data_IF_621487663336
#
_entry.id   IF_621487663336
#
_cell.length_a   1.000
_cell.length_b   1.000
_cell.length_c   1.000
_cell.angle_alpha   90.00
_cell.angle_beta   90.00
_cell.angle_gamma   90.00
#
_symmetry.space_group_name_H-M   'P 1'
#
loop_
_entity.id
_entity.type
_entity.pdbx_description
1 polymer ?
#
# COMPACT_ATOMS: atom_id res chain seq x y z
N UNK A 1 3.00 4.68 -9.31
CA UNK A 1 2.48 3.19 -8.19
C UNK A 1 1.83 4.53 -7.23
N UNK A 2 0.22 4.27 -6.87
CA UNK A 2 -0.58 4.42 -5.73
C UNK A 2 -1.31 3.39 -4.62
N UNK A 3 -1.87 4.08 -3.75
CA UNK A 3 -2.60 3.13 -2.73
C UNK A 3 -3.80 2.60 -2.71
N UNK A 4 -4.23 1.72 -1.97
CA UNK A 4 -5.61 0.83 -2.59
C UNK A 4 -5.30 0.38 -3.74
N UNK A 5 -6.65 -0.83 -3.38
CA UNK A 5 -7.19 -1.31 -4.86
C UNK A 5 -7.46 -0.91 -6.07
N UNK A 6 -8.05 1.00 -6.16
CA UNK A 6 -8.51 1.65 -6.92
C UNK A 6 -7.64 2.21 -7.18
N UNK A 7 -6.18 2.53 -6.34
CA UNK A 7 -5.15 3.82 -6.69
C UNK A 7 -5.41 4.91 -6.49
N UNK A 8 -6.74 5.04 -5.53
CA UNK A 8 -6.69 6.64 -5.58
C UNK A 8 -6.46 7.58 -4.66
N UNK A 9 -5.30 7.05 -3.74
CA UNK A 9 -4.31 7.46 -2.63
C UNK A 9 -3.03 7.76 -3.66
N UNK A 10 -1.89 9.13 -3.75
CA UNK A 10 -0.58 8.78 -4.57
C UNK A 10 0.13 8.24 -4.11
N UNK A 11 0.31 8.21 -2.70
CA UNK A 11 1.31 7.63 -1.42
C UNK A 11 0.62 7.43 -0.39
N UNK A 12 1.59 6.95 0.53
CA UNK A 12 1.36 6.74 1.93
C UNK A 12 0.60 7.45 2.65
N UNK A 13 1.64 8.68 2.46
CA UNK A 13 1.02 9.77 3.37
C UNK A 13 -0.44 10.22 3.00
N UNK A 14 -0.89 9.92 1.63
CA UNK A 14 -2.08 10.41 1.74
C UNK A 14 -3.13 9.48 1.86
N UNK A 15 -2.89 8.02 1.44
CA UNK A 15 -3.21 7.07 2.19
C UNK A 15 -4.06 6.82 3.64
N UNK A 16 -2.91 7.34 4.37
CA UNK A 16 -2.77 7.11 6.02
C UNK A 16 -3.65 8.07 6.11
N UNK A 17 -4.28 9.15 5.69
CA UNK A 17 -5.78 9.56 5.80
C UNK A 17 -7.04 9.41 6.18
N UNK A 18 -7.17 8.60 5.03
CA UNK A 18 -8.38 7.52 4.85
C UNK A 18 -8.89 7.05 5.93
N UNK A 19 -8.18 5.93 6.56
CA UNK A 19 -8.58 4.71 7.50
C UNK A 19 -8.91 5.73 8.85
N UNK A 20 -8.35 6.87 9.19
CA UNK A 20 -8.37 7.69 10.24
C UNK A 20 -9.72 8.25 10.16
N UNK A 21 -10.17 8.79 9.13
CA UNK A 21 -11.29 9.38 8.83
C UNK A 21 -12.78 8.18 8.50
N UNK A 22 -12.71 7.20 7.56
CA UNK A 22 -13.91 6.79 7.08
C UNK A 22 -14.61 6.19 8.36
N UNK A 23 -15.87 6.46 8.28
CA UNK A 23 -16.99 5.81 9.44
C UNK A 23 -17.10 4.56 9.90
N UNK A 24 -16.67 3.64 9.00
CA UNK A 24 -16.41 2.07 9.27
C UNK A 24 -15.13 1.58 9.22
N UNK A 25 -14.18 2.39 9.50
CA UNK A 25 -12.59 1.91 9.73
C UNK A 25 -12.28 2.82 10.87
N UNK A 26 -11.35 4.00 11.59
CA UNK A 26 -11.02 4.40 12.43
C UNK A 26 -12.56 5.74 13.07
N UNK A 27 -12.95 6.29 12.23
CA UNK A 27 -13.91 7.04 12.35
C UNK A 27 -13.47 8.23 13.38
N UNK A 28 -12.66 8.76 13.12
CA UNK A 28 -12.27 10.13 13.82
C UNK A 28 -12.43 11.32 13.10
N UNK A 29 -11.75 12.77 13.48
CA UNK A 29 -11.69 13.41 12.34
C UNK A 29 -10.45 14.36 12.54
N UNK A 30 -9.69 14.70 11.46
CA UNK A 30 -8.00 15.53 11.96
C UNK A 30 -8.08 16.16 13.21
N UNK A 31 -9.34 17.02 13.25
CA UNK A 31 -9.40 17.71 14.53
C UNK A 31 -8.95 17.37 15.92
N UNK A 32 -9.68 16.29 16.40
CA UNK A 32 -9.76 15.74 17.27
C UNK A 32 -8.50 14.79 17.41
N UNK A 33 -8.04 14.37 16.84
CA UNK A 33 -6.62 13.73 16.28
C UNK A 33 -6.13 14.53 16.73
N UNK A 34 -5.85 15.86 16.63
CA UNK A 34 -4.91 16.64 17.06
C UNK A 34 -4.58 17.40 18.39
N UNK A 35 -6.51 17.70 18.86
CA UNK A 35 -6.22 17.58 20.26
C UNK A 35 -6.10 16.68 20.98
N UNK A 36 -6.11 15.32 20.38
CA UNK A 36 -5.89 14.18 21.80
C UNK A 36 -3.86 14.09 21.44
N UNK A 37 -3.74 14.23 20.48
CA UNK A 37 -1.99 14.33 20.75
C UNK A 37 -1.74 15.53 21.10
N UNK A 38 -1.97 16.68 20.93
CA UNK A 38 -1.12 17.95 22.09
C UNK A 38 -1.82 17.61 23.06
N UNK A 39 -2.50 17.12 23.83
CA UNK A 39 -2.78 16.69 24.89
C UNK A 39 -1.99 15.87 25.68
N UNK A 40 -1.15 14.69 25.08
CA UNK A 40 0.53 14.61 24.99
C UNK A 40 1.14 15.06 25.60
N UNK A 41 2.10 15.34 26.41
CA UNK A 41 3.36 15.88 26.42
C UNK A 41 4.14 15.22 25.57
N UNK A 42 4.90 13.98 25.71
CA UNK A 42 5.60 12.94 25.07
C UNK A 42 5.14 13.24 23.49
N UNK A 43 4.04 13.11 23.10
CA UNK A 43 3.83 13.13 21.65
C UNK A 43 4.01 15.04 21.06
N UNK A 44 3.91 15.57 21.52
CA UNK A 44 4.33 17.03 21.57
C UNK A 44 5.90 17.19 21.02
N UNK A 45 6.74 16.39 22.21
CA UNK A 45 8.23 16.39 22.27
C UNK A 45 8.73 15.63 21.22
N UNK A 46 8.14 14.16 21.06
CA UNK A 46 8.21 13.46 19.56
C UNK A 46 8.21 14.26 18.62
N UNK A 47 6.84 14.85 18.28
CA UNK A 47 6.50 15.76 16.99
C UNK A 47 7.43 16.82 17.09
N UNK A 48 7.91 17.93 17.90
CA UNK A 48 9.29 19.02 17.52
C UNK A 48 10.33 18.32 17.42
N UNK A 49 10.69 17.22 17.98
CA UNK A 49 12.07 16.13 17.83
C UNK A 49 11.88 15.84 16.05
N UNK A 50 10.66 15.33 15.87
CA UNK A 50 10.50 14.72 14.15
C UNK A 50 10.28 15.72 13.24
N UNK A 51 10.29 17.18 13.75
CA UNK A 51 10.20 18.11 12.63
C UNK A 51 10.21 19.42 13.25
N UNK A 52 11.51 19.85 12.96
CA UNK A 52 11.96 20.54 14.34
C UNK A 52 12.19 22.04 13.17
N UNK A 53 12.00 22.32 11.99
CA UNK A 53 12.10 23.47 11.39
C UNK A 53 10.40 23.81 10.99
N UNK A 54 9.06 23.33 11.63
CA UNK A 54 8.03 23.75 11.36
C UNK A 54 7.43 24.17 12.86
N UNK A 55 6.94 25.61 12.89
CA UNK A 55 6.24 26.28 13.71
C UNK A 55 5.86 25.33 14.68
N UNK A 56 4.79 24.58 14.23
CA UNK A 56 3.35 23.90 15.01
C UNK A 56 3.92 22.47 14.17
N UNK A 57 4.42 21.60 14.91
CA UNK A 57 4.86 20.16 14.46
C UNK A 57 3.89 19.26 14.55
N UNK A 58 3.14 19.22 15.18
CA UNK A 58 1.50 18.61 15.98
C UNK A 58 0.37 18.86 14.83
N UNK A 59 0.80 18.48 13.60
CA UNK A 59 -0.31 18.36 12.33
C UNK A 59 -0.94 17.06 11.85
N UNK A 60 -2.06 17.39 11.53
CA UNK A 60 -2.39 16.30 10.44
C UNK A 60 -1.54 15.32 9.40
N UNK A 61 -1.35 16.46 8.83
CA UNK A 61 0.00 16.18 7.87
C UNK A 61 1.17 15.64 8.00
N UNK A 62 1.77 15.87 9.17
CA UNK A 62 3.01 15.28 9.86
C UNK A 62 2.37 14.14 10.90
N UNK A 63 1.29 14.08 11.00
CA UNK A 63 0.89 12.33 11.48
C UNK A 63 1.12 11.30 10.94
N UNK A 64 0.56 11.95 9.04
CA UNK A 64 0.30 11.02 7.56
C UNK A 64 2.52 11.09 7.54
N UNK A 65 2.91 12.31 7.45
CA UNK A 65 4.11 11.73 7.10
C UNK A 65 4.81 11.03 8.16
N UNK A 66 4.82 10.76 9.58
CA UNK A 66 5.37 10.16 10.43
C UNK A 66 5.08 8.71 10.31
N UNK A 67 3.78 8.45 9.54
CA UNK A 67 3.75 6.77 9.16
C UNK A 67 4.32 6.31 8.30
N UNK A 68 4.25 7.52 7.51
CA UNK A 68 4.57 7.15 5.82
C UNK A 68 6.41 6.81 5.96
N UNK A 69 6.90 7.39 6.99
CA UNK A 69 8.31 7.26 6.92
C UNK A 69 8.62 5.69 7.63
N UNK A 70 7.77 5.93 8.84
CA UNK A 70 7.21 4.38 9.68
C UNK A 70 7.36 3.05 8.34
N UNK A 71 6.16 3.21 7.71
CA UNK A 71 6.07 1.96 6.98
C UNK A 71 7.00 1.75 5.55
N UNK A 72 7.54 3.02 5.52
CA UNK A 72 8.66 2.79 4.76
C UNK A 72 9.71 1.70 4.97
N UNK A 73 9.81 1.41 6.74
CA UNK A 73 11.34 0.89 6.96
C UNK A 73 10.41 -0.91 6.92
N UNK A 74 9.10 -0.81 6.74
CA UNK A 74 8.51 -1.75 6.52
C UNK A 74 8.54 -2.87 5.41
N UNK A 75 9.64 -3.08 4.95
CA UNK A 75 10.51 -3.80 3.94
C UNK A 75 10.52 -5.25 4.16
N UNK A 76 10.36 -6.36 3.22
CA UNK A 76 10.95 -7.91 4.03
C UNK A 76 11.39 -8.57 2.54
N UNK A 77 13.13 -7.71 2.67
CA UNK A 77 14.12 -8.08 2.13
C UNK A 77 14.80 -9.69 2.09
N UNK A 78 15.12 -10.48 1.23
CA UNK A 78 15.75 -11.74 1.48
C UNK A 78 14.89 -12.79 1.58
N UNK A 79 13.27 -12.56 0.95
CA UNK A 79 13.27 -14.25 0.48
C UNK A 79 13.80 -14.83 -0.46
N UNK A 80 12.99 -16.24 -0.20
CA UNK A 80 14.13 -17.05 -0.87
C UNK A 80 14.25 -17.26 -2.20
N UNK A 81 13.11 -16.08 -2.97
CA UNK A 81 12.82 -15.72 -4.40
C UNK A 81 14.23 -14.85 -4.76
N UNK A 82 14.51 -13.54 -3.56
CA UNK A 82 15.25 -12.66 -3.70
C UNK A 82 16.71 -13.06 -3.85
N UNK A 83 16.94 -13.91 -3.17
CA UNK A 83 18.53 -14.78 -3.12
C UNK A 83 18.71 -15.06 -4.47
N UNK A 84 18.20 -15.90 -4.99
CA UNK A 84 17.35 -16.55 -6.09
C UNK A 84 17.93 -15.83 -7.24
N UNK A 85 17.05 -14.32 -7.35
CA UNK A 85 17.23 -13.66 -7.78
C UNK A 85 18.83 -12.99 -8.10
N UNK A 86 19.27 -12.90 -6.86
CA UNK A 86 21.07 -13.18 -6.19
C UNK A 86 21.75 -13.57 -6.74
N UNK A 87 21.74 -14.88 -7.21
CA UNK A 87 22.61 -15.62 -7.99
C UNK A 87 22.67 -16.87 -6.96
N UNK A 88 21.75 -17.40 -5.89
CA UNK A 88 21.76 -18.50 -4.96
C UNK A 88 20.63 -19.21 -5.47
N UNK A 89 21.29 -20.10 -6.95
CA UNK A 89 20.24 -21.04 -7.25
C UNK A 89 19.63 -22.03 -6.68
N UNK A 90 20.35 -22.48 -5.35
CA UNK A 90 19.93 -23.47 -4.32
C UNK A 90 19.05 -22.65 -3.42
N UNK A 91 18.62 -21.21 -3.41
CA UNK A 91 17.60 -20.57 -2.42
C UNK A 91 16.13 -20.85 -3.14
N UNK A 92 16.16 -21.40 -4.12
CA UNK A 92 14.52 -22.36 -4.49
C UNK A 92 14.62 -24.01 -4.86
N UNK A 93 13.71 -24.65 -4.63
CA UNK A 93 13.60 -25.88 -4.90
C UNK A 93 13.54 -25.99 -6.22
N UNK A 94 13.45 -27.43 -6.74
CA UNK A 94 12.89 -27.62 -8.04
C UNK A 94 11.61 -27.42 -8.05
N UNK A 95 10.18 -27.97 -7.87
CA UNK A 95 9.05 -27.24 -7.77
C UNK A 95 8.57 -26.09 -7.87
N UNK A 96 9.52 -25.08 -7.02
CA UNK A 96 9.76 -23.52 -6.83
C UNK A 96 9.91 -22.98 -7.95
N UNK A 97 11.15 -23.72 -8.83
CA UNK A 97 11.58 -23.20 -9.69
C UNK A 97 10.80 -23.88 -11.16
N UNK A 98 9.94 -24.84 -10.88
CA UNK A 98 9.01 -25.14 -12.00
C UNK A 98 7.75 -24.18 -11.96
N UNK A 99 7.46 -23.44 -10.69
CA UNK A 99 6.46 -22.79 -10.44
C UNK A 99 6.75 -21.41 -11.30
N UNK A 100 7.92 -21.05 -10.96
CA UNK A 100 8.34 -19.93 -11.44
C UNK A 100 8.48 -19.72 -13.35
N UNK A 101 8.86 -21.09 -13.67
CA UNK A 101 8.73 -21.18 -15.08
C UNK A 101 7.30 -21.17 -15.30
N UNK A 102 6.68 -21.69 -15.18
CA UNK A 102 4.90 -21.56 -15.23
C UNK A 102 4.23 -20.36 -15.42
N UNK A 103 4.93 -19.70 -14.07
CA UNK A 103 4.34 -18.11 -13.52
C UNK A 103 5.11 -17.11 -14.57
N UNK A 104 6.01 -17.04 -15.63
CA UNK A 104 6.33 -16.56 -16.36
C UNK A 104 6.04 -16.75 -17.98
N UNK A 105 5.87 -18.27 -18.36
CA UNK A 105 5.24 -18.51 -19.22
C UNK A 105 3.71 -18.74 -19.47
N UNK A 106 3.31 -18.84 -18.78
CA UNK A 106 1.47 -18.31 -18.22
C UNK A 106 1.61 -16.58 -18.56
N UNK A 107 2.18 -15.53 -18.33
CA UNK A 107 2.18 -14.46 -18.66
C UNK A 107 1.85 -13.26 -17.19
N UNK A 108 1.49 -14.45 -16.06
CA UNK A 108 1.31 -14.00 -14.77
C UNK A 108 2.52 -12.42 -14.79
N UNK A 109 3.47 -12.89 -15.06
CA UNK A 109 4.60 -11.22 -15.01
C UNK A 109 4.32 -10.09 -15.96
N UNK A 110 2.63 -10.29 -16.80
CA UNK A 110 2.64 -9.60 -17.68
C UNK A 110 1.65 -8.24 -16.33
N UNK A 111 0.98 -8.80 -15.44
CA UNK A 111 0.90 -7.44 -14.65
C UNK A 111 1.21 -7.99 -12.82
N UNK A 112 2.11 -8.93 -13.08
CA UNK A 112 3.16 -9.18 -11.95
C UNK A 112 4.41 -9.31 -11.87
N UNK A 113 4.59 -7.84 -12.32
CA UNK A 113 6.36 -8.09 -12.28
C UNK A 113 7.24 -6.94 -11.31
N UNK A 114 8.61 -6.61 -11.78
CA UNK A 114 9.14 -5.44 -11.15
C UNK A 114 9.60 -6.07 -9.52
N UNK A 115 9.62 -4.90 -8.73
CA UNK A 115 10.42 -5.35 -7.32
C UNK A 115 9.57 -5.63 -6.21
N UNK A 116 7.77 -5.35 -6.31
CA UNK A 116 7.47 -5.98 -5.55
C UNK A 116 6.21 -6.98 -6.16
N UNK A 117 6.76 -7.73 -7.15
CA UNK A 117 6.20 -8.61 -8.29
C UNK A 117 4.28 -8.41 -8.48
N UNK A 118 4.35 -6.84 -8.69
CA UNK A 118 2.51 -6.18 -8.81
C UNK A 118 2.57 -4.89 -8.56
N UNK A 119 1.54 -4.34 -8.12
CA UNK A 119 1.55 -3.10 -8.08
C UNK A 119 2.13 -1.68 -8.76
N UNK A 120 1.76 -2.21 -9.90
CA UNK A 120 2.54 -1.37 -10.79
C UNK A 120 1.53 -0.79 -11.77
N UNK A 121 0.36 -0.93 -11.89
CA UNK A 121 -0.61 -0.81 -12.93
C UNK A 121 -1.95 -1.34 -12.73
N UNK A 122 -2.98 -0.93 -13.21
CA UNK A 122 -4.90 -1.25 -13.30
C UNK A 122 -4.71 -2.03 -14.42
N UNK A 123 -5.74 -3.27 -14.29
CA UNK A 123 -6.01 -3.82 -15.04
C UNK A 123 -7.83 -4.26 -14.86
N UNK A 124 -8.18 -4.92 -15.92
CA UNK A 124 -9.44 -5.26 -15.68
C UNK A 124 -9.68 -6.38 -14.91
N UNK A 125 -10.42 -6.71 -13.76
CA UNK A 125 -10.37 -7.84 -13.07
C UNK A 125 -11.34 -8.95 -13.98
N UNK A 126 -10.80 -9.69 -14.66
CA UNK A 126 -11.44 -10.64 -15.53
C UNK A 126 -11.03 -10.22 -17.26
N UNK A 127 -9.71 -10.21 -17.35
CA UNK A 127 -9.58 -9.42 -19.08
C UNK A 127 -10.07 -10.60 -19.80
N UNK A 128 -10.04 -12.13 -19.86
CA UNK A 128 -10.47 -12.89 -20.58
C UNK A 128 -11.98 -13.33 -20.25
N UNK A 129 -12.01 -13.52 -18.76
CA UNK A 129 -13.37 -14.28 -18.60
C UNK A 129 -13.71 -13.84 -17.04
N UNK A 130 -14.93 -13.05 -16.95
CA UNK A 130 -15.43 -12.56 -15.76
C UNK A 130 -15.68 -13.07 -14.90
N UNK A 131 -14.72 -12.71 -13.71
CA UNK A 131 -15.42 -13.89 -12.22
C UNK A 131 -16.77 -14.20 -11.82
N UNK A 132 -16.93 -14.47 -11.04
CA UNK A 132 -18.36 -15.08 -10.62
C UNK A 132 -18.21 -13.84 -9.89
N UNK A 133 -19.60 -13.46 -9.05
CA UNK A 133 -20.26 -12.30 -8.51
C UNK A 133 -19.63 -12.63 -7.05
N UNK A 134 -19.68 -13.42 -6.51
CA UNK A 134 -19.10 -13.55 -5.19
C UNK A 134 -17.53 -13.33 -5.18
N UNK A 135 -16.80 -13.54 -6.12
CA UNK A 135 -15.17 -13.15 -6.48
C UNK A 135 -15.04 -11.60 -6.86
N UNK A 136 -16.20 -10.70 -7.72
CA UNK A 136 -16.31 -9.60 -8.16
C UNK A 136 -17.71 -9.53 -8.32
N UNK A 137 -17.42 -8.63 -7.04
CA UNK A 137 -19.02 -7.79 -6.19
C UNK A 137 -20.04 -6.86 -7.39
N UNK A 138 -20.47 -7.20 -7.95
CA UNK A 138 -21.04 -5.87 -9.22
C UNK A 138 -21.36 -4.59 -8.49
N UNK A 139 -21.34 -4.27 -7.35
CA UNK A 139 -21.37 -3.12 -6.45
C UNK A 139 -19.86 -2.36 -6.37
N UNK A 140 -18.85 -3.14 -6.61
CA UNK A 140 -17.21 -2.32 -6.34
C UNK A 140 -17.08 -2.41 -7.41
N UNK A 141 -17.37 -1.26 -8.65
CA UNK A 141 -16.68 -1.05 -9.85
C UNK A 141 -14.85 -0.81 -9.92
N UNK A 142 -14.81 -0.59 -8.43
CA UNK A 142 -12.83 -0.65 -8.38
C UNK A 142 -12.47 0.99 -8.96
N UNK A 143 -11.33 1.64 -9.99
CA UNK A 143 -11.18 2.45 -10.05
C UNK A 143 -11.90 3.73 -11.23
N UNK A 144 -13.62 2.45 -11.56
CA UNK A 144 -14.42 3.42 -12.16
C UNK A 144 -14.77 4.69 -11.07
N UNK A 145 -15.19 4.35 -10.05
CA UNK A 145 -15.60 5.32 -8.80
C UNK A 145 -15.12 6.36 -8.19
N UNK A 146 -13.08 6.23 -9.28
CA UNK A 146 -11.92 7.44 -8.81
C UNK A 146 -12.08 8.04 -10.28
N UNK A 147 -12.14 7.68 -11.26
CA UNK A 147 -12.32 8.06 -12.74
C UNK A 147 -13.40 8.64 -13.23
N UNK A 148 -14.28 7.57 -12.94
CA UNK A 148 -16.03 8.08 -14.06
C UNK A 148 -15.41 7.65 -15.05
N UNK A 149 -14.44 6.89 -15.64
CA UNK A 149 -14.11 6.79 -16.84
C UNK A 149 -14.03 5.26 -17.04
N UNK A 150 -14.39 4.50 -18.09
CA UNK A 150 -14.19 3.05 -18.46
C UNK A 150 -13.11 2.56 -18.34
#
# INVERSE_FOLDING_TARGET
VAQFWDGRAKDLAEQAKGPVQASVEMNNNPELVIVTLKSLPGYVDAFKKAFPAEKDAVTFDNVARAIEVFEATLITPNAPFDRFLKGDAKALNAGEKEGLTAFMNKGCAGCHNGMNVGGLGYFPFGVVEKPDADILPPGDLGRYKVTNTA
#
